data_IF_044694697232
#
_entry.id   IF_044694697232
#
_cell.length_a   1.000
_cell.length_b   1.000
_cell.length_c   1.000
_cell.angle_alpha   90.00
_cell.angle_beta   90.00
_cell.angle_gamma   90.00
#
_symmetry.space_group_name_H-M   'P 1'
#
loop_
_entity.id
_entity.type
_entity.pdbx_description
1 polymer ?
#
# COMPACT_ATOMS: atom_id res chain seq x y z
N UNK A 1 14.50 -14.49 53.62
CA UNK A 1 13.66 -15.55 52.54
C UNK A 1 14.69 -16.09 51.71
N UNK A 2 14.64 -17.69 51.98
CA UNK A 2 15.37 -18.64 51.45
C UNK A 2 15.13 -19.29 49.74
N UNK A 3 15.95 -18.35 48.72
CA UNK A 3 15.86 -18.25 47.10
C UNK A 3 16.55 -19.73 46.73
N UNK A 4 15.38 -20.26 46.13
CA UNK A 4 15.89 -21.83 45.30
C UNK A 4 15.94 -21.76 44.47
N UNK A 5 17.09 -21.50 44.18
CA UNK A 5 17.54 -21.82 42.31
C UNK A 5 18.19 -22.68 42.11
N UNK A 6 17.25 -24.19 42.28
CA UNK A 6 18.17 -25.86 42.24
C UNK A 6 17.90 -25.67 40.16
N UNK A 7 18.68 -26.02 39.96
CA UNK A 7 18.72 -27.09 38.68
C UNK A 7 17.79 -28.27 38.37
N UNK A 8 18.06 -29.13 39.83
CA UNK A 8 17.10 -30.26 39.24
C UNK A 8 15.31 -29.97 39.73
N UNK A 9 15.00 -30.24 38.77
CA UNK A 9 13.47 -30.26 38.19
C UNK A 9 12.48 -30.92 38.75
N UNK A 10 13.43 -32.02 39.60
CA UNK A 10 12.37 -33.28 40.43
C UNK A 10 12.38 -32.63 42.06
N UNK A 11 12.98 -31.49 42.13
CA UNK A 11 13.07 -30.62 43.54
C UNK A 11 11.89 -29.80 43.18
N UNK A 12 11.99 -29.25 42.06
CA UNK A 12 10.68 -28.13 41.41
C UNK A 12 9.54 -28.72 41.71
N UNK A 13 9.33 -29.99 41.10
CA UNK A 13 8.15 -30.68 40.94
C UNK A 13 7.20 -31.14 42.35
N UNK A 14 8.52 -31.40 43.34
CA UNK A 14 8.06 -31.70 44.55
C UNK A 14 7.70 -30.61 45.51
N UNK A 15 8.22 -30.13 45.11
CA UNK A 15 8.16 -28.42 45.93
C UNK A 15 6.68 -27.94 45.76
N UNK A 16 6.51 -27.64 44.33
CA UNK A 16 5.29 -27.44 43.45
C UNK A 16 3.71 -27.82 43.77
N UNK A 17 3.90 -29.30 44.80
CA UNK A 17 2.92 -29.91 45.72
C UNK A 17 2.48 -29.72 46.30
N UNK A 18 3.22 -28.71 47.10
CA UNK A 18 2.90 -28.25 48.48
C UNK A 18 2.32 -26.38 48.44
N UNK A 19 0.95 -26.49 47.68
CA UNK A 19 0.87 -25.40 46.93
C UNK A 19 0.50 -24.09 48.13
N UNK A 20 0.37 -24.53 49.42
CA UNK A 20 0.05 -23.49 50.57
C UNK A 20 1.60 -22.91 51.19
N UNK A 21 2.98 -24.01 50.73
CA UNK A 21 4.00 -22.99 50.92
C UNK A 21 4.81 -22.82 50.27
N UNK A 22 4.42 -21.97 48.81
CA UNK A 22 4.92 -21.70 47.94
C UNK A 22 4.28 -20.87 47.26
N UNK A 23 4.81 -19.37 46.91
CA UNK A 23 4.47 -18.56 46.21
C UNK A 23 5.18 -18.24 44.63
N UNK A 24 4.83 -18.85 43.19
CA UNK A 24 5.54 -18.03 42.28
C UNK A 24 5.91 -16.63 42.23
N UNK A 25 7.22 -16.26 41.71
CA UNK A 25 7.25 -14.95 41.82
C UNK A 25 8.21 -14.77 40.04
N UNK A 26 7.93 -13.94 39.71
CA UNK A 26 8.55 -13.54 38.40
C UNK A 26 9.72 -12.40 38.26
N UNK A 27 10.86 -12.57 38.58
CA UNK A 27 12.03 -12.09 38.34
C UNK A 27 11.93 -11.49 37.15
N UNK A 28 11.95 -10.03 37.35
CA UNK A 28 12.26 -9.29 36.00
C UNK A 28 13.70 -9.59 35.96
N UNK A 29 14.34 -9.27 33.92
CA UNK A 29 15.63 -8.96 33.55
C UNK A 29 16.14 -7.83 34.16
N UNK A 30 17.10 -7.17 34.14
CA UNK A 30 17.90 -6.60 34.74
C UNK A 30 18.06 -4.86 33.87
N UNK A 31 17.50 -3.93 34.54
CA UNK A 31 17.97 -2.49 33.69
C UNK A 31 18.92 -1.99 33.95
N UNK A 32 19.69 -1.65 32.96
CA UNK A 32 20.69 -0.63 31.92
C UNK A 32 21.90 -0.54 33.47
N UNK A 33 21.18 0.27 34.23
CA UNK A 33 21.68 0.81 35.45
C UNK A 33 22.28 -0.51 36.25
N UNK A 34 21.37 -1.44 36.67
CA UNK A 34 21.67 -2.83 37.80
C UNK A 34 22.71 -3.41 36.74
N UNK A 35 22.96 -3.55 35.67
CA UNK A 35 23.96 -4.01 35.06
C UNK A 35 25.46 -3.00 35.02
N UNK A 36 25.13 -2.26 35.01
CA UNK A 36 26.18 -1.05 35.19
C UNK A 36 26.57 -1.03 36.73
N UNK A 37 26.00 -0.90 37.38
CA UNK A 37 26.53 -1.55 39.10
C UNK A 37 27.16 -2.58 39.23
N UNK A 38 26.58 -3.95 38.49
CA UNK A 38 27.28 -5.05 38.59
C UNK A 38 29.04 -5.29 38.14
N UNK A 39 28.78 -4.25 37.09
CA UNK A 39 30.25 -4.09 36.65
C UNK A 39 31.59 -3.36 37.32
N UNK A 40 30.23 -2.04 37.72
CA UNK A 40 31.59 -1.51 38.78
C UNK A 40 31.55 -2.05 40.40
N UNK A 41 31.02 -2.84 40.32
CA UNK A 41 31.06 -3.75 41.66
C UNK A 41 31.96 -4.82 41.59
N UNK A 42 31.88 -5.70 40.58
CA UNK A 42 32.76 -6.53 40.13
C UNK A 42 33.79 -6.55 39.52
N UNK A 43 34.14 -4.86 39.09
CA UNK A 43 35.28 -4.95 38.29
C UNK A 43 35.54 -5.75 37.28
N UNK A 44 34.74 -5.64 36.21
CA UNK A 44 34.45 -6.50 35.12
C UNK A 44 35.52 -5.40 34.28
N UNK A 45 36.25 -6.05 33.12
CA UNK A 45 36.77 -5.42 32.09
C UNK A 45 35.71 -5.26 31.16
N UNK A 46 34.25 -4.31 31.48
CA UNK A 46 33.72 -4.15 30.40
C UNK A 46 33.15 -2.76 29.95
N UNK A 47 33.35 -2.14 29.10
CA UNK A 47 32.90 -0.76 28.99
C UNK A 47 31.79 -0.44 28.64
N UNK A 48 31.38 1.22 29.24
CA UNK A 48 30.00 1.40 29.04
C UNK A 48 29.68 1.62 27.48
N UNK A 49 29.99 1.58 26.19
CA UNK A 49 29.53 1.31 25.27
C UNK A 49 29.14 -0.59 24.90
N UNK A 50 30.16 -1.09 25.41
CA UNK A 50 30.18 -2.58 25.01
C UNK A 50 28.68 -2.75 26.15
N UNK A 51 28.77 -2.76 27.24
CA UNK A 51 27.39 -2.92 28.05
C UNK A 51 26.35 -2.23 27.53
N UNK A 52 26.07 -0.90 26.67
CA UNK A 52 25.03 -0.87 26.01
C UNK A 52 24.65 -1.52 24.95
N UNK A 53 25.84 -1.72 24.25
CA UNK A 53 25.21 -2.31 22.87
C UNK A 53 24.67 -4.27 22.93
N UNK A 54 25.58 -4.68 24.75
CA UNK A 54 25.00 -6.13 24.72
C UNK A 54 23.49 -6.22 24.90
N UNK A 55 23.17 -4.99 25.94
CA UNK A 55 21.41 -4.56 26.08
C UNK A 55 20.56 -4.47 25.45
N UNK A 56 20.87 -3.93 23.98
CA UNK A 56 20.33 -3.83 23.31
C UNK A 56 19.90 -4.71 22.49
N UNK A 57 20.91 -5.50 22.37
CA UNK A 57 21.01 -6.87 21.25
C UNK A 57 20.53 -8.09 22.11
N UNK A 58 20.69 -8.32 23.31
CA UNK A 58 20.34 -9.17 24.49
C UNK A 58 19.49 -9.16 25.51
N UNK A 59 18.75 -7.86 25.71
CA UNK A 59 18.14 -7.15 26.50
C UNK A 59 19.09 -7.28 28.25
N UNK A 60 18.15 -7.14 29.08
CA UNK A 60 18.59 -7.27 30.62
C UNK A 60 19.29 -8.47 31.29
N UNK A 61 19.67 -9.18 30.24
CA UNK A 61 19.76 -10.31 30.77
C UNK A 61 21.54 -11.15 31.38
N UNK A 62 21.55 -10.71 32.64
CA UNK A 62 22.98 -10.47 33.32
C UNK A 62 23.94 -11.55 32.80
N UNK A 63 23.57 -13.16 32.80
CA UNK A 63 24.48 -14.38 32.13
C UNK A 63 25.19 -13.26 30.82
N UNK A 64 24.17 -12.72 29.99
CA UNK A 64 25.07 -12.35 29.04
C UNK A 64 25.44 -10.93 28.56
N UNK A 65 24.83 -10.14 29.06
CA UNK A 65 25.72 -8.76 29.32
C UNK A 65 26.57 -8.36 30.74
N UNK A 66 27.01 -9.17 30.98
CA UNK A 66 28.33 -9.50 32.31
C UNK A 66 29.24 -10.52 31.87
N UNK A 67 28.97 -11.24 30.52
CA UNK A 67 30.38 -11.95 30.13
C UNK A 67 31.32 -11.41 30.47
N UNK A 68 32.15 -12.18 30.89
CA UNK A 68 33.90 -11.75 30.74
C UNK A 68 34.48 -12.33 29.03
N UNK A 69 33.98 -13.72 28.87
CA UNK A 69 34.72 -14.27 28.20
C UNK A 69 34.05 -14.05 26.69
N UNK A 70 34.64 -13.76 25.67
CA UNK A 70 34.19 -13.38 24.34
C UNK A 70 33.21 -14.31 23.83
N UNK A 71 34.05 -15.63 24.00
CA UNK A 71 33.46 -16.62 23.53
C UNK A 71 31.88 -16.82 23.65
N UNK A 72 31.87 -16.72 25.30
CA UNK A 72 30.35 -17.34 25.54
C UNK A 72 29.20 -16.19 25.07
N UNK A 73 29.88 -15.03 25.44
CA UNK A 73 29.03 -14.11 24.74
C UNK A 73 28.84 -14.27 23.04
N UNK A 74 28.99 -14.78 22.47
CA UNK A 74 29.41 -14.92 20.94
C UNK A 74 28.23 -16.20 20.96
N UNK A 75 28.56 -16.94 21.78
CA UNK A 75 27.56 -17.97 21.75
C UNK A 75 26.28 -17.55 21.93
N UNK A 76 25.98 -16.78 22.86
CA UNK A 76 24.64 -16.30 22.73
C UNK A 76 24.08 -15.37 21.97
N UNK A 77 25.21 -14.81 21.41
CA UNK A 77 24.62 -13.83 19.61
C UNK A 77 23.88 -15.52 19.23
N UNK A 78 24.76 -15.88 18.80
CA UNK A 78 24.69 -16.82 17.61
C UNK A 78 23.45 -17.87 18.38
N UNK A 79 22.85 -18.36 19.33
CA UNK A 79 21.68 -19.07 19.63
C UNK A 79 20.47 -18.39 19.69
N UNK A 80 20.46 -16.93 20.18
CA UNK A 80 19.39 -16.04 19.52
C UNK A 80 19.18 -15.51 17.98
N UNK A 81 20.29 -16.03 17.19
CA UNK A 81 19.83 -15.80 15.64
C UNK A 81 19.39 -16.84 15.08
N UNK A 82 19.84 -18.50 16.00
CA UNK A 82 19.39 -19.71 15.66
C UNK A 82 17.69 -19.67 16.08
N UNK A 83 17.15 -19.32 17.46
CA UNK A 83 16.22 -18.98 17.51
C UNK A 83 15.27 -18.79 16.59
N UNK A 84 15.98 -17.09 16.62
CA UNK A 84 14.85 -16.00 15.43
C UNK A 84 14.99 -17.10 13.62
N UNK A 85 15.99 -17.44 13.33
CA UNK A 85 16.23 -18.45 12.54
C UNK A 85 14.39 -19.46 12.28
N UNK A 86 14.37 -20.29 13.46
CA UNK A 86 13.03 -21.26 13.33
C UNK A 86 11.76 -20.76 13.10
N UNK A 87 11.89 -19.09 13.83
CA UNK A 87 10.59 -18.42 13.12
C UNK A 87 10.04 -17.97 11.93
N UNK A 88 9.40 -19.09 11.42
CA UNK A 88 8.99 -19.02 9.86
C UNK A 88 7.69 -18.29 9.98
N UNK A 89 6.65 -18.40 10.70
CA UNK A 89 5.40 -17.57 10.13
C UNK A 89 4.73 -17.14 11.50
N UNK A 90 3.56 -16.37 11.33
CA UNK A 90 2.84 -15.79 12.31
C UNK A 90 2.63 -16.90 13.33
N UNK A 91 2.56 -17.94 13.01
CA UNK A 91 1.76 -18.95 13.83
C UNK A 91 2.89 -19.38 14.49
N UNK A 92 4.04 -19.14 14.36
CA UNK A 92 5.17 -19.90 15.13
C UNK A 92 5.66 -18.53 16.03
N UNK A 93 5.34 -17.52 15.72
CA UNK A 93 5.16 -16.44 16.97
C UNK A 93 4.50 -16.16 18.14
N UNK A 94 2.91 -17.01 17.17
CA UNK A 94 2.31 -17.05 18.44
C UNK A 94 2.23 -18.42 19.21
N UNK A 95 2.86 -19.09 18.65
CA UNK A 95 3.06 -20.74 19.66
C UNK A 95 3.85 -20.09 20.59
N UNK A 96 4.85 -19.09 20.33
CA UNK A 96 6.09 -18.67 21.20
C UNK A 96 5.27 -18.44 22.88
N UNK A 97 4.78 -17.14 22.33
CA UNK A 97 3.91 -16.68 23.37
C UNK A 97 2.63 -17.30 24.28
N UNK A 98 2.25 -18.30 23.53
CA UNK A 98 1.00 -19.29 23.93
C UNK A 98 2.06 -20.79 24.97
N UNK A 99 3.30 -20.80 24.47
CA UNK A 99 4.38 -21.26 25.15
C UNK A 99 3.59 -22.75 24.51
N UNK A 100 3.52 -23.23 23.55
CA UNK A 100 3.04 -24.65 22.48
C UNK A 100 4.04 -25.01 22.10
N UNK A 101 5.29 -24.14 21.57
CA UNK A 101 6.55 -24.38 21.05
C UNK A 101 7.42 -25.00 22.34
N UNK A 102 8.14 -26.27 22.11
CA UNK A 102 9.08 -26.80 22.60
C UNK A 102 10.01 -25.65 23.69
N UNK A 103 9.82 -25.85 25.22
CA UNK A 103 10.39 -24.70 25.40
C UNK A 103 12.05 -24.36 25.45
N UNK A 104 13.00 -25.80 25.05
CA UNK A 104 14.43 -25.88 24.95
C UNK A 104 14.44 -25.44 23.17
N UNK A 105 13.47 -25.39 22.77
CA UNK A 105 13.92 -25.22 20.85
C UNK A 105 14.34 -23.56 20.57
N UNK A 106 12.93 -22.58 21.07
CA UNK A 106 13.18 -21.17 20.98
C UNK A 106 12.20 -20.16 21.85
N UNK A 107 11.05 -20.58 22.76
CA UNK A 107 10.86 -19.39 23.03
C UNK A 107 11.42 -18.78 24.05
N UNK A 108 12.47 -19.63 25.22
CA UNK A 108 13.04 -18.77 26.60
C UNK A 108 13.83 -18.26 25.80
N UNK A 109 14.45 -18.08 24.51
CA UNK A 109 15.82 -17.21 23.98
C UNK A 109 15.28 -15.91 24.15
N UNK A 110 13.74 -16.28 23.10
CA UNK A 110 13.72 -14.78 22.67
C UNK A 110 12.22 -14.30 23.21
N UNK A 111 12.06 -14.73 24.04
CA UNK A 111 11.08 -14.11 24.75
C UNK A 111 11.19 -13.86 26.37
N UNK A 112 10.68 -12.82 27.35
CA UNK A 112 11.62 -13.01 28.71
C UNK A 112 9.71 -12.58 29.72
N UNK A 113 10.02 -12.64 30.64
CA UNK A 113 8.94 -12.72 31.55
C UNK A 113 9.25 -10.79 32.29
N UNK A 114 7.97 -10.19 32.05
CA UNK A 114 8.26 -8.73 32.67
C UNK A 114 7.05 -9.06 33.44
N UNK A 115 7.26 -9.02 35.07
CA UNK A 115 6.40 -9.06 35.60
C UNK A 115 5.26 -7.75 36.11
N UNK A 116 4.08 -7.76 36.79
CA UNK A 116 3.41 -6.80 37.10
C UNK A 116 4.11 -5.57 37.87
N UNK A 117 4.29 -4.34 37.60
CA UNK A 117 4.41 -3.13 38.40
C UNK A 117 3.58 -3.53 39.74
N UNK A 118 2.21 -3.93 39.87
CA UNK A 118 1.17 -4.50 40.59
C UNK A 118 1.16 -5.59 41.88
N UNK A 119 2.12 -6.66 41.44
CA UNK A 119 1.65 -7.99 41.48
C UNK A 119 3.51 -8.84 40.58
N UNK A 120 4.26 -8.88 41.85
CA UNK A 120 5.37 -9.79 41.14
C UNK A 120 5.21 -11.44 40.75
N UNK A 121 3.74 -11.34 41.32
CA UNK A 121 2.79 -13.02 41.05
C UNK A 121 2.57 -13.18 39.50
N UNK A 122 2.14 -12.24 38.62
CA UNK A 122 2.02 -12.17 37.43
C UNK A 122 2.54 -11.68 36.63
N UNK A 123 3.01 -12.21 35.55
CA UNK A 123 3.90 -11.32 34.40
C UNK A 123 3.43 -11.35 33.21
N UNK A 124 4.12 -10.47 31.61
CA UNK A 124 3.51 -10.57 30.44
C UNK A 124 4.96 -11.29 29.91
N UNK A 125 4.67 -11.90 28.87
CA UNK A 125 5.97 -12.05 27.89
C UNK A 125 5.88 -11.07 26.77
N UNK A 126 7.29 -10.94 26.93
CA UNK A 126 8.02 -9.81 25.66
C UNK A 126 8.88 -10.41 25.11
N UNK A 127 9.20 -9.82 24.02
CA UNK A 127 10.42 -10.15 23.15
C UNK A 127 11.38 -9.18 23.95
N UNK A 128 12.39 -10.11 24.25
CA UNK A 128 13.78 -10.31 25.04
C UNK A 128 14.62 -8.57 24.83
N UNK A 129 14.50 -8.28 23.98
CA UNK A 129 15.10 -6.92 23.09
C UNK A 129 14.18 -6.51 22.33
N UNK A 130 14.13 -5.23 22.08
CA UNK A 130 13.30 -4.62 20.43
C UNK A 130 13.99 -4.84 19.41
N UNK A 131 15.68 -5.21 19.13
CA UNK A 131 16.07 -5.81 18.28
C UNK A 131 15.84 -7.50 17.75
N UNK A 132 15.22 -8.07 18.42
CA UNK A 132 14.89 -9.70 18.24
C UNK A 132 13.34 -9.39 18.17
N UNK A 133 12.71 -8.30 18.39
CA UNK A 133 11.18 -8.47 17.64
C UNK A 133 11.29 -7.90 16.11
N UNK A 134 11.88 -6.41 15.98
CA UNK A 134 12.27 -5.82 14.50
C UNK A 134 12.96 -7.01 13.78
N UNK A 135 13.87 -7.91 13.97
CA UNK A 135 14.59 -8.74 13.42
C UNK A 135 13.66 -9.77 12.52
N UNK A 136 12.91 -10.43 13.67
CA UNK A 136 11.78 -11.14 13.53
C UNK A 136 10.68 -10.91 12.68
N UNK A 137 9.91 -9.79 12.53
CA UNK A 137 9.61 -8.16 12.09
C UNK A 137 9.62 -8.60 10.84
N UNK A 138 11.02 -8.01 10.54
CA UNK A 138 11.90 -7.74 9.25
C UNK A 138 11.30 -8.94 8.35
N UNK A 139 12.03 -10.35 8.62
CA UNK A 139 12.24 -11.88 8.42
C UNK A 139 10.80 -12.02 7.53
N UNK A 140 9.66 -12.03 8.59
CA UNK A 140 8.54 -12.20 8.55
C UNK A 140 7.86 -11.23 7.20
N UNK A 141 8.14 -9.71 7.53
CA UNK A 141 7.45 -9.41 6.23
C UNK A 141 8.11 -9.90 4.93
N UNK A 142 9.28 -9.71 4.61
CA UNK A 142 10.38 -10.33 3.49
C UNK A 142 9.43 -11.99 3.58
N UNK A 143 9.78 -12.60 3.84
CA UNK A 143 8.51 -13.97 3.06
C UNK A 143 7.43 -14.07 3.05
N UNK A 144 6.36 -12.87 3.64
CA UNK A 144 5.05 -12.78 3.04
C UNK A 144 5.15 -12.12 1.85
N UNK A 145 5.99 -11.13 1.94
CA UNK A 145 6.58 -10.23 0.26
C UNK A 145 6.60 -11.46 -0.78
N UNK A 146 7.69 -12.22 -0.25
CA UNK A 146 8.09 -13.46 -1.45
C UNK A 146 6.81 -14.25 -1.82
N UNK A 147 6.34 -14.77 -0.83
CA UNK A 147 5.15 -15.78 -0.79
C UNK A 147 3.79 -15.17 -1.99
N UNK A 148 3.49 -13.63 -1.50
CA UNK A 148 2.48 -12.86 -2.53
C UNK A 148 3.66 -13.20 -3.87
N UNK A 149 4.62 -12.67 -4.14
CA UNK A 149 5.36 -12.77 -5.57
C UNK A 149 4.73 -13.85 -6.00
N UNK A 150 5.26 -15.27 -5.29
CA UNK A 150 5.15 -16.51 -5.71
C UNK A 150 3.52 -16.99 -6.09
N UNK A 151 2.84 -16.14 -5.64
CA UNK A 151 1.20 -15.95 -5.67
C UNK A 151 0.77 -15.55 -7.26
N UNK A 152 1.34 -14.46 -7.16
CA UNK A 152 1.08 -13.61 -8.52
C UNK A 152 1.85 -14.38 -9.84
N UNK A 153 3.13 -15.19 -9.57
CA UNK A 153 3.12 -15.48 -10.41
C UNK A 153 2.93 -16.66 -11.08
N UNK A 154 2.27 -17.63 -9.94
CA UNK A 154 1.50 -18.82 -10.16
C UNK A 154 0.31 -18.69 -10.66
N UNK A 155 -0.29 -17.36 -10.69
CA UNK A 155 -1.61 -17.14 -11.29
C UNK A 155 -1.40 -16.43 -12.64
N UNK A 156 -0.15 -16.11 -12.89
CA UNK A 156 0.45 -15.53 -14.13
C UNK A 156 -0.17 -17.19 -15.21
N UNK A 157 -0.67 -16.78 -16.60
CA UNK A 157 -1.35 -17.89 -17.47
C UNK A 157 -2.20 -18.42 -17.27
N UNK A 158 -2.79 -18.64 -15.59
CA UNK A 158 -3.64 -19.21 -14.98
C UNK A 158 -4.71 -18.97 -15.62
N UNK A 159 -6.02 -18.93 -16.41
CA UNK A 159 -6.32 -18.24 -17.74
C UNK A 159 -8.02 -17.64 -16.88
N UNK A 160 -8.16 -18.97 -16.02
CA UNK A 160 -9.26 -18.66 -15.35
C UNK A 160 -9.47 -17.69 -13.93
N UNK A 161 -8.12 -17.41 -13.47
CA UNK A 161 -7.61 -16.72 -12.50
C UNK A 161 -6.83 -14.92 -13.08
N UNK A 162 -7.37 -14.71 -14.13
CA UNK A 162 -6.23 -13.47 -14.26
C UNK A 162 -6.88 -12.33 -14.10
N UNK A 163 -8.03 -12.20 -13.94
CA UNK A 163 -8.81 -10.94 -12.74
C UNK A 163 -8.21 -10.95 -11.97
N UNK A 164 -8.39 -12.28 -10.93
CA UNK A 164 -7.84 -11.87 -9.44
C UNK A 164 -5.94 -11.52 -9.55
N UNK A 165 -5.05 -11.88 -10.76
CA UNK A 165 -3.72 -11.22 -10.75
C UNK A 165 -3.38 -10.00 -10.76
N UNK A 166 -3.78 -9.67 -12.07
CA UNK A 166 -4.43 -7.98 -12.07
C UNK A 166 -5.08 -7.57 -11.00
N UNK A 167 -5.87 -7.82 -10.30
CA UNK A 167 -6.27 -7.29 -9.02
C UNK A 167 -4.94 -7.48 -7.98
N UNK A 168 -4.33 -8.64 -7.87
CA UNK A 168 -3.21 -8.71 -6.83
C UNK A 168 -2.14 -7.94 -7.09
N UNK A 169 -1.62 -7.55 -8.50
CA UNK A 169 -0.60 -6.77 -8.83
C UNK A 169 -0.92 -4.81 -9.02
N UNK A 170 -2.37 -4.54 -8.98
CA UNK A 170 -3.04 -3.37 -9.05
C UNK A 170 -2.46 -3.39 -7.40
N UNK A 171 -2.91 -3.86 -6.18
CA UNK A 171 -2.39 -3.97 -4.91
C UNK A 171 -1.33 -3.64 -4.44
N UNK A 172 -0.63 -4.54 -4.64
CA UNK A 172 1.07 -3.97 -4.65
C UNK A 172 1.26 -3.14 -5.05
N UNK A 173 0.99 -2.47 -6.63
CA UNK A 173 1.60 -1.26 -6.85
C UNK A 173 1.09 0.01 -6.28
N UNK A 174 -0.12 -0.39 -5.79
CA UNK A 174 -0.76 1.11 -5.21
C UNK A 174 0.24 1.14 -3.55
N UNK A 175 0.25 0.10 -3.11
CA UNK A 175 1.29 -0.16 -1.72
C UNK A 175 2.25 0.67 -1.98
N UNK A 176 3.22 0.04 -3.12
CA UNK A 176 4.49 0.49 -3.39
C UNK A 176 3.98 2.30 -3.42
N UNK A 177 3.75 2.53 -4.01
CA UNK A 177 3.39 4.11 -4.57
C UNK A 177 3.04 5.10 -3.34
N UNK A 178 2.48 4.94 -2.54
CA UNK A 178 1.99 4.96 -1.36
C UNK A 178 3.30 5.04 -0.24
N UNK A 179 4.01 4.05 -0.21
CA UNK A 179 5.06 4.18 0.56
C UNK A 179 6.14 5.31 0.02
N UNK A 180 6.14 5.53 -1.06
CA UNK A 180 6.81 6.57 -1.61
C UNK A 180 8.34 6.17 -1.84
N UNK A 181 9.09 7.24 -2.56
CA UNK A 181 10.59 6.48 -3.10
C UNK A 181 10.98 6.64 -4.42
N UNK A 182 11.79 6.67 -5.47
CA UNK A 182 12.69 6.98 -6.49
C UNK A 182 11.91 6.00 -7.59
N UNK A 183 11.11 6.09 -8.17
CA UNK A 183 10.72 5.18 -9.72
C UNK A 183 11.45 5.54 -10.98
N UNK A 184 12.20 4.20 -11.54
CA UNK A 184 12.31 4.48 -12.83
C UNK A 184 11.43 4.19 -13.81
N UNK A 185 11.24 5.29 -14.64
CA UNK A 185 10.01 4.81 -15.70
C UNK A 185 10.97 5.59 -17.02
N UNK A 186 10.16 4.96 -18.43
CA UNK A 186 11.14 4.94 -19.68
C UNK A 186 9.96 5.54 -20.59
N UNK A 187 10.64 6.01 -21.46
CA UNK A 187 9.16 6.47 -22.59
C UNK A 187 9.12 5.53 -23.62
N UNK A 188 7.92 5.31 -23.84
CA UNK A 188 7.17 4.67 -24.95
C UNK A 188 7.10 4.75 -26.59
N UNK A 189 8.21 6.07 -26.79
CA UNK A 189 8.71 6.53 -27.53
C UNK A 189 10.12 5.47 -28.29
N UNK A 190 10.59 5.76 -29.52
CA UNK A 190 11.70 5.39 -30.38
C UNK A 190 13.45 5.87 -29.35
N UNK A 191 13.21 6.95 -28.44
CA UNK A 191 14.71 6.84 -27.32
C UNK A 191 14.49 6.20 -26.14
N UNK A 192 13.36 5.41 -25.62
CA UNK A 192 13.18 4.93 -24.98
C UNK A 192 14.17 5.45 -23.28
N UNK A 193 13.95 6.88 -23.43
CA UNK A 193 14.68 7.64 -22.63
C UNK A 193 14.44 7.33 -20.92
N UNK A 194 15.41 7.26 -19.98
CA UNK A 194 15.09 6.79 -18.52
C UNK A 194 14.34 7.81 -17.55
N UNK A 195 13.88 8.28 -16.84
CA UNK A 195 13.67 9.46 -16.31
C UNK A 195 12.92 8.74 -14.55
N UNK A 196 13.54 10.01 -13.51
CA UNK A 196 13.12 9.35 -12.28
C UNK A 196 12.14 9.94 -11.40
N UNK A 197 10.87 9.53 -11.07
CA UNK A 197 10.19 9.55 -10.35
C UNK A 197 9.75 9.65 -8.92
N UNK A 198 10.29 11.18 -8.18
CA UNK A 198 10.04 10.82 -6.68
C UNK A 198 8.94 11.20 -6.23
N UNK A 199 8.23 10.06 -5.78
CA UNK A 199 7.32 10.21 -5.15
C UNK A 199 6.92 10.21 -3.34
N UNK A 200 6.47 11.24 -2.61
CA UNK A 200 6.27 11.58 -1.55
C UNK A 200 5.50 10.18 -0.70
N UNK A 201 5.91 9.86 0.58
CA UNK A 201 5.14 8.96 1.01
C UNK A 201 4.10 9.41 1.76
N UNK A 202 3.13 8.64 1.22
CA UNK A 202 1.69 9.31 1.79
C UNK A 202 1.58 8.86 3.06
N UNK A 203 1.30 10.08 4.17
CA UNK A 203 1.47 10.08 5.38
C UNK A 203 -0.31 9.83 5.90
N UNK A 204 -0.41 9.07 6.18
CA UNK A 204 -2.40 9.22 6.88
C UNK A 204 -2.99 7.77 6.31
N UNK A 205 -4.08 7.13 7.03
CA UNK A 205 -4.33 6.00 6.47
C UNK A 205 -5.22 6.26 5.41
N UNK A 206 -4.98 5.36 4.44
CA UNK A 206 -5.59 5.47 2.99
C UNK A 206 -7.31 5.79 2.78
N UNK A 207 -7.03 7.06 2.57
CA UNK A 207 -8.34 7.44 1.88
C UNK A 207 -8.29 7.87 0.60
N UNK A 208 -9.20 6.98 0.37
CA UNK A 208 -9.36 7.15 -1.17
C UNK A 208 -10.20 8.23 -1.52
N UNK A 209 -9.78 9.05 -2.81
CA UNK A 209 -10.72 10.14 -2.65
C UNK A 209 -12.22 10.50 -3.32
N UNK A 210 -13.24 10.85 -2.94
CA UNK A 210 -14.44 10.27 -3.72
C UNK A 210 -14.50 10.95 -5.43
N UNK A 211 -15.18 10.69 -5.86
CA UNK A 211 -15.41 10.87 -7.55
C UNK A 211 -15.60 12.52 -7.60
N UNK A 212 -16.16 13.14 -7.12
CA UNK A 212 -16.58 14.79 -6.72
C UNK A 212 -15.66 15.30 -6.01
N UNK A 213 -14.14 15.86 -6.33
CA UNK A 213 -13.50 16.69 -5.76
C UNK A 213 -13.16 17.69 -6.48
N UNK A 214 -13.00 19.00 -5.65
CA UNK A 214 -12.74 20.13 -6.21
C UNK A 214 -11.17 19.86 -6.51
N UNK A 215 -10.28 20.94 -7.49
CA UNK A 215 -9.01 21.52 -7.10
C UNK A 215 -8.36 21.34 -6.02
N UNK A 216 -9.23 22.33 -5.10
CA UNK A 216 -8.70 22.54 -3.53
C UNK A 216 -8.57 21.59 -2.85
N UNK A 217 -9.29 20.21 -3.19
CA UNK A 217 -8.94 18.93 -2.13
C UNK A 217 -7.87 18.14 -2.77
N UNK A 218 -7.24 18.44 -3.90
CA UNK A 218 -6.09 17.57 -4.54
C UNK A 218 -4.63 18.03 -3.53
N UNK A 219 -4.13 17.36 -2.89
CA UNK A 219 -3.02 17.77 -2.51
C UNK A 219 -2.03 17.54 -3.76
N UNK A 220 -1.22 18.61 -3.32
CA UNK A 220 -0.22 18.21 -4.56
C UNK A 220 1.12 17.66 -4.20
N UNK A 221 1.87 16.44 -4.77
CA UNK A 221 3.33 15.72 -4.74
C UNK A 221 2.80 14.93 -4.08
N UNK A 222 1.32 14.23 -3.91
CA UNK A 222 0.56 13.47 -3.10
C UNK A 222 0.44 12.42 -4.13
N UNK A 223 0.07 11.08 -3.72
CA UNK A 223 -0.56 9.95 -4.66
C UNK A 223 -1.61 9.71 -4.34
N UNK A 224 -2.66 9.91 -5.43
CA UNK A 224 -3.88 9.70 -5.49
C UNK A 224 -4.33 9.04 -5.80
N UNK A 225 -5.32 7.83 -5.15
CA UNK A 225 -6.10 6.78 -5.63
C UNK A 225 -8.14 7.49 -5.36
N UNK A 226 -8.57 6.90 -6.63
CA UNK A 226 -10.04 6.74 -6.61
C UNK A 226 -10.62 6.23 -5.75
N UNK A 227 -11.80 6.47 -4.74
CA UNK A 227 -12.72 5.68 -3.97
C UNK A 227 -13.61 4.61 -4.90
N UNK A 228 -13.65 5.04 -6.23
CA UNK A 228 -14.54 4.17 -7.12
C UNK A 228 -14.17 4.16 -8.58
N UNK A 229 -13.96 2.97 -9.29
CA UNK A 229 -13.52 3.22 -10.70
C UNK A 229 -14.18 3.95 -11.53
N UNK A 230 -14.60 5.09 -11.11
CA UNK A 230 -14.99 6.03 -12.13
C UNK A 230 -15.20 6.54 -13.41
N UNK A 231 -13.48 6.39 -13.45
CA UNK A 231 -12.71 6.59 -14.24
C UNK A 231 -12.07 5.38 -15.36
N UNK A 232 -12.54 4.81 -15.95
CA UNK A 232 -12.00 3.93 -16.92
C UNK A 232 -10.68 4.12 -17.28
N UNK A 233 -9.71 5.07 -16.90
CA UNK A 233 -8.61 5.57 -17.93
C UNK A 233 -7.39 5.57 -17.47
N UNK A 234 -7.81 5.12 -16.16
CA UNK A 234 -6.45 5.94 -14.88
C UNK A 234 -7.15 5.07 -13.84
N UNK A 235 -5.91 4.45 -13.28
CA UNK A 235 -6.09 3.59 -11.84
C UNK A 235 -5.74 4.80 -10.64
N UNK A 236 -4.52 5.53 -10.67
CA UNK A 236 -4.00 6.92 -9.70
C UNK A 236 -3.74 7.81 -10.38
N UNK A 237 -3.43 9.00 -9.87
CA UNK A 237 -2.56 9.91 -10.19
C UNK A 237 -1.82 10.80 -9.24
N UNK A 238 -0.32 11.73 -9.54
CA UNK A 238 -0.12 12.72 -8.64
C UNK A 238 -0.20 14.09 -9.50
N UNK A 239 -0.03 15.08 -8.50
CA UNK A 239 -0.69 15.98 -9.33
C UNK A 239 0.68 16.66 -8.32
N UNK A 240 1.65 17.53 -9.61
CA UNK A 240 2.88 18.07 -8.88
C UNK A 240 2.10 20.36 -9.48
N UNK A 241 3.30 20.82 -9.04
CA UNK A 241 3.13 21.57 -9.55
C UNK A 241 3.54 22.29 -11.24
N UNK A 242 4.30 21.29 -11.64
CA UNK A 242 4.21 21.25 -13.26
C UNK A 242 4.07 20.32 -14.04
N UNK A 243 3.76 19.30 -13.55
CA UNK A 243 3.16 17.95 -14.02
C UNK A 243 2.27 17.37 -13.74
N UNK A 244 1.51 16.30 -14.60
CA UNK A 244 0.60 15.79 -14.26
C UNK A 244 0.89 14.17 -13.91
N UNK A 245 0.96 13.16 -13.35
CA UNK A 245 0.83 12.13 -13.59
C UNK A 245 0.13 11.19 -13.64
N UNK A 246 0.34 10.46 -14.29
CA UNK A 246 -1.61 9.32 -14.57
C UNK A 246 -0.44 7.83 -14.15
N UNK A 247 -0.91 6.99 -13.80
CA UNK A 247 -1.08 5.70 -13.67
C UNK A 247 -2.30 4.84 -14.30
N UNK A 248 -1.83 4.03 -15.43
CA UNK A 248 -2.43 2.97 -15.40
C UNK A 248 -1.91 1.40 -15.43
N UNK A 249 -2.61 0.82 -14.31
CA UNK A 249 -1.62 -0.20 -13.56
C UNK A 249 -2.27 -1.57 -14.53
N UNK A 250 -1.41 -2.50 -15.42
CA UNK A 250 -1.86 -3.78 -16.38
C UNK A 250 -0.50 -4.48 -16.41
N UNK A 251 -1.15 -5.87 -16.55
CA UNK A 251 -0.58 -7.03 -17.17
C UNK A 251 -0.92 -7.17 -17.98
N UNK A 252 -1.30 -6.49 -19.24
CA UNK A 252 -1.45 -6.91 -20.38
C UNK A 252 -0.85 -6.26 -21.28
N UNK A 253 -0.03 -6.93 -21.97
CA UNK A 253 0.92 -6.19 -23.23
C UNK A 253 -0.36 -5.09 -24.01
N UNK A 254 -1.22 -5.01 -24.42
CA UNK A 254 -2.11 -4.56 -25.25
C UNK A 254 -3.93 -3.45 -24.19
N UNK A 255 -3.13 -2.31 -23.83
CA UNK A 255 -4.59 -1.48 -22.52
C UNK A 255 -4.56 -0.49 -23.45
N UNK A 256 -5.71 -0.44 -24.42
CA UNK A 256 -6.02 0.84 -24.78
C UNK A 256 -6.45 1.48 -24.02
N UNK A 257 -6.42 2.92 -24.03
CA UNK A 257 -6.90 3.67 -23.07
C UNK A 257 -8.30 4.80 -23.59
N UNK A 258 -9.42 4.55 -22.66
CA UNK A 258 -10.58 5.66 -23.19
C UNK A 258 -10.20 7.07 -23.48
N UNK A 259 -10.07 7.46 -24.05
CA UNK A 259 -10.15 9.19 -24.64
C UNK A 259 -10.71 10.07 -23.45
N UNK A 260 -11.72 9.23 -23.76
CA UNK A 260 -13.47 10.29 -22.90
C UNK A 260 -13.01 10.18 -21.29
N UNK A 261 -12.53 9.30 -20.81
CA UNK A 261 -12.66 9.24 -19.23
C UNK A 261 -11.10 10.04 -19.10
N UNK A 262 -10.14 10.51 -19.78
CA UNK A 262 -9.33 11.08 -19.99
C UNK A 262 -10.06 12.87 -19.59
N UNK A 263 -10.52 13.20 -20.66
CA UNK A 263 -11.03 14.33 -21.01
C UNK A 263 -12.21 14.53 -19.86
N UNK A 264 -12.72 13.66 -19.30
CA UNK A 264 -13.60 14.02 -18.40
C UNK A 264 -12.76 14.31 -16.71
N UNK A 265 -11.80 13.10 -16.75
CA UNK A 265 -10.79 13.32 -15.49
C UNK A 265 -10.26 14.87 -15.50
N UNK A 266 -9.43 15.30 -16.95
CA UNK A 266 -9.00 16.71 -17.20
C UNK A 266 -9.99 17.67 -16.95
N UNK A 267 -11.07 17.50 -16.85
CA UNK A 267 -12.23 18.53 -17.05
C UNK A 267 -12.75 18.94 -15.63
N UNK A 268 -12.63 17.54 -14.84
CA UNK A 268 -13.16 17.57 -13.32
C UNK A 268 -11.84 18.48 -12.90
N UNK A 269 -10.25 17.91 -13.09
CA UNK A 269 -9.36 19.07 -12.52
C UNK A 269 -9.14 20.13 -12.95
N UNK A 270 -10.25 20.52 -14.09
CA UNK A 270 -10.32 21.82 -14.59
C UNK A 270 -8.49 22.39 -14.98
N UNK A 271 -8.53 21.35 -15.74
CA UNK A 271 -7.17 21.40 -16.41
C UNK A 271 -7.08 21.55 -17.77
N UNK A 272 -8.07 21.10 -18.38
CA UNK A 272 -8.77 20.84 -20.08
C UNK A 272 -7.28 22.03 -21.08
N UNK A 273 -7.77 23.38 -20.67
CA UNK A 273 -7.15 24.38 -21.45
C UNK A 273 -5.61 24.32 -21.15
N UNK A 274 -5.25 23.99 -19.89
CA UNK A 274 -3.52 24.06 -20.02
C UNK A 274 -2.71 22.61 -20.85
N UNK A 275 -3.34 21.74 -20.69
CA UNK A 275 -3.29 20.85 -21.54
C UNK A 275 -3.03 20.53 -23.10
N UNK A 276 -4.44 21.01 -23.52
CA UNK A 276 -4.59 21.45 -24.73
C UNK A 276 -3.00 22.30 -25.19
N UNK A 277 -2.84 23.41 -24.52
CA UNK A 277 -1.48 24.26 -24.83
C UNK A 277 -0.69 23.84 -24.88
N UNK A 278 -0.32 22.27 -23.64
CA UNK A 278 1.21 21.87 -22.76
C UNK A 278 0.41 20.77 -22.99
N UNK A 279 0.52 19.89 -23.92
CA UNK A 279 0.40 18.00 -23.73
C UNK A 279 1.38 17.72 -22.90
N UNK A 280 2.75 17.88 -23.03
CA UNK A 280 3.96 17.49 -22.06
C UNK A 280 3.60 17.98 -20.62
N UNK A 281 2.34 18.86 -20.19
CA UNK A 281 1.96 18.76 -18.61
C UNK A 281 1.56 17.42 -18.25
N UNK A 282 1.50 16.71 -19.27
CA UNK A 282 1.00 14.89 -18.99
C UNK A 282 1.87 14.16 -19.06
N UNK A 283 1.75 13.08 -18.45
CA UNK A 283 2.67 11.72 -18.58
C UNK A 283 1.85 10.62 -18.26
N UNK A 284 0.86 9.75 -19.13
CA UNK A 284 0.86 8.73 -18.69
C UNK A 284 2.00 7.38 -18.75
N UNK A 285 1.75 6.93 -17.44
CA UNK A 285 2.74 5.57 -17.06
C UNK A 285 2.12 4.86 -16.83
N UNK A 286 2.39 3.63 -17.75
CA UNK A 286 1.87 2.32 -17.70
C UNK A 286 2.50 1.83 -16.84
N UNK A 287 2.08 1.25 -15.94
CA UNK A 287 2.72 0.60 -14.91
C UNK A 287 2.16 -1.30 -14.59
N UNK A 288 3.59 -1.76 -15.02
CA UNK A 288 3.51 -3.41 -15.69
C UNK A 288 4.67 -3.99 -15.15
N UNK A 289 4.63 -5.13 -14.56
CA UNK A 289 5.23 -6.32 -13.86
C UNK A 289 6.45 -6.12 -14.47
N UNK A 290 7.66 -6.28 -13.97
CA UNK A 290 9.12 -5.88 -14.30
C UNK A 290 9.81 -6.71 -15.78
N UNK A 291 9.33 -7.73 -15.64
CA UNK A 291 9.48 -8.51 -16.91
C UNK A 291 8.74 -7.91 -18.41
N UNK A 292 7.41 -7.52 -18.28
CA UNK A 292 7.10 -6.63 -19.41
C UNK A 292 8.09 -5.42 -19.64
N UNK A 293 8.29 -4.38 -19.13
CA UNK A 293 8.89 -3.55 -19.20
C UNK A 293 9.73 -3.26 -20.45
N UNK A 294 10.75 -4.42 -20.93
CA UNK A 294 11.49 -4.16 -22.22
C UNK A 294 10.90 -4.40 -23.46
N UNK A 295 9.90 -4.97 -23.76
CA UNK A 295 8.73 -5.47 -24.64
C UNK A 295 7.73 -4.69 -24.64
N UNK A 296 7.51 -3.66 -23.51
CA UNK A 296 6.10 -2.94 -23.43
C UNK A 296 6.04 -1.61 -24.68
N UNK A 297 4.80 -1.73 -25.22
CA UNK A 297 4.67 -1.06 -26.68
C UNK A 297 3.66 0.66 -26.53
N UNK A 298 3.88 1.11 -26.77
CA UNK A 298 3.10 2.78 -27.18
C UNK A 298 1.49 2.10 -27.41
N UNK A 299 0.91 2.00 -26.36
CA UNK A 299 -0.80 2.11 -25.95
C UNK A 299 -1.77 2.98 -27.33
N UNK A 300 -2.42 2.76 -27.85
CA UNK A 300 -3.83 3.79 -28.47
C UNK A 300 -4.52 4.40 -27.27
N UNK A 301 -4.71 5.20 -28.00
CA UNK A 301 -6.11 6.04 -27.45
C UNK A 301 -7.49 5.96 -27.79
N UNK A 302 -8.10 5.12 -27.37
CA UNK A 302 -9.30 5.12 -27.99
C UNK A 302 -10.54 5.81 -27.99
N UNK A 303 -10.81 6.55 -29.40
CA UNK A 303 -11.75 7.31 -29.25
C UNK A 303 -13.16 6.76 -29.91
N UNK A 304 -13.87 5.91 -28.73
CA UNK A 304 -15.23 5.38 -29.46
C UNK A 304 -15.83 6.42 -29.35
N UNK A 305 -16.79 6.79 -30.63
CA UNK A 305 -18.29 6.95 -31.11
C UNK A 305 -18.20 8.33 -30.27
N UNK A 306 -17.70 9.37 -30.23
CA UNK A 306 -18.09 10.67 -29.87
C UNK A 306 -18.80 11.11 -31.32
N UNK A 307 -20.68 11.43 -31.54
CA UNK A 307 -21.35 11.21 -32.12
C UNK A 307 -20.92 13.32 -32.56
N UNK A 308 -20.92 13.26 -33.77
CA UNK A 308 -20.60 14.51 -34.11
C UNK A 308 -21.62 15.85 -33.92
N UNK A 309 -21.69 16.76 -33.81
CA UNK A 309 -22.81 17.92 -32.83
C UNK A 309 -23.61 17.72 -34.09
N UNK A 310 -23.96 17.81 -35.13
CA UNK A 310 -24.89 17.12 -36.53
C UNK A 310 -25.62 16.10 -36.22
N UNK A 311 -25.04 14.87 -35.36
CA UNK A 311 -25.74 13.45 -35.48
C UNK A 311 -26.20 13.93 -34.04
N UNK A 312 -25.79 14.54 -32.78
CA UNK A 312 -26.70 14.84 -32.20
C UNK A 312 -27.41 15.23 -32.15
N UNK A 313 -28.06 16.38 -32.97
CA UNK A 313 -29.23 17.57 -33.11
C UNK A 313 -29.68 16.11 -33.98
N UNK A 314 -29.60 15.29 -34.72
CA UNK A 314 -30.53 14.65 -35.37
C UNK A 314 -30.93 13.55 -34.13
N UNK A 315 -30.45 13.50 -33.65
CA UNK A 315 -30.58 12.19 -32.65
C UNK A 315 -32.13 12.41 -31.86
N UNK A 316 -32.32 10.67 -31.14
CA UNK A 316 -33.75 10.92 -30.05
C UNK A 316 -33.33 11.99 -29.11
N UNK A 317 -33.91 12.21 -28.32
CA UNK A 317 -33.65 13.10 -26.76
C UNK A 317 -32.84 11.65 -25.69
N UNK A 318 -33.72 10.45 -25.87
CA UNK A 318 -33.24 9.30 -25.36
C UNK A 318 -31.19 9.21 -24.56
N UNK A 319 -31.09 9.85 -26.19
CA UNK A 319 -29.27 9.39 -26.17
C UNK A 319 -28.48 10.83 -25.57
N UNK A 320 -29.64 11.69 -24.45
CA UNK A 320 -29.21 12.54 -23.57
C UNK A 320 -29.09 11.81 -22.22
N UNK A 321 -27.48 11.56 -21.31
CA UNK A 321 -27.63 10.66 -19.87
C UNK A 321 -28.52 11.30 -19.43
N UNK A 322 -29.75 10.36 -18.54
CA UNK A 322 -30.71 10.80 -17.80
C UNK A 322 -31.64 10.76 -18.22
N UNK A 323 -31.79 11.01 -19.41
CA UNK A 323 -33.33 10.88 -20.17
C UNK A 323 -33.50 9.80 -20.29
N UNK A 324 -34.53 9.02 -19.31
CA UNK A 324 -34.77 7.60 -19.06
C UNK A 324 -36.25 7.81 -20.41
N UNK A 325 -37.23 6.70 -20.45
CA UNK A 325 -38.76 6.55 -20.98
C UNK A 325 -39.62 7.48 -20.63
N UNK A 326 -39.87 7.81 -19.15
CA UNK A 326 -40.69 8.47 -18.73
C UNK A 326 -40.14 9.83 -18.91
N UNK A 327 -39.05 10.80 -19.16
CA UNK A 327 -38.80 11.93 -19.06
C UNK A 327 -39.04 11.69 -21.35
N UNK A 328 -38.72 11.01 -21.96
CA UNK A 328 -38.97 10.54 -23.40
C UNK A 328 -40.58 11.26 -23.84
N UNK A 329 -41.68 10.11 -22.71
CA UNK A 329 -42.63 10.28 -23.07
C UNK A 329 -43.45 11.56 -22.39
N UNK A 330 -43.00 12.52 -21.50
CA UNK A 330 -43.26 13.94 -21.33
C UNK A 330 -43.10 14.86 -22.27
N UNK A 331 -41.92 14.56 -23.36
CA UNK A 331 -40.71 15.49 -23.97
C UNK A 331 -42.03 15.11 -25.39
N UNK A 332 -42.48 13.79 -25.73
CA UNK A 332 -42.95 13.30 -26.78
C UNK A 332 -44.60 13.68 -26.60
N UNK A 333 -45.15 13.95 -25.51
CA UNK A 333 -46.55 14.65 -25.32
C UNK A 333 -46.49 16.21 -25.87
N UNK A 334 -45.01 17.04 -25.66
CA UNK A 334 -45.19 18.41 -26.30
C UNK A 334 -44.38 18.41 -27.77
N UNK A 335 -44.13 17.29 -28.54
CA UNK A 335 -44.17 16.89 -29.87
C UNK A 335 -42.34 17.38 -30.01
N UNK A 336 -41.51 16.96 -28.73
CA UNK A 336 -40.13 17.07 -28.41
C UNK A 336 -39.47 15.92 -28.78
N UNK A 337 -38.71 15.12 -29.91
CA UNK A 337 -38.41 13.99 -30.36
C UNK A 337 -37.27 14.14 -30.58
N UNK A 338 -36.19 15.24 -30.99
CA UNK A 338 -34.50 15.16 -31.15
C UNK A 338 -33.73 15.93 -30.23
N UNK A 339 -32.98 16.15 -30.25
CA UNK A 339 -32.05 17.09 -29.15
C UNK A 339 -32.58 18.37 -30.03
N UNK A 340 -32.43 18.45 -31.35
CA UNK A 340 -32.71 19.81 -31.93
C UNK A 340 -33.94 20.58 -31.62
N UNK A 341 -34.83 19.50 -31.53
CA UNK A 341 -36.56 20.04 -30.87
C UNK A 341 -36.46 20.63 -29.91
N UNK A 342 -36.01 19.67 -28.54
CA UNK A 342 -35.30 20.57 -27.42
C UNK A 342 -35.01 21.50 -27.20
N UNK A 343 -33.98 22.09 -28.60
CA UNK A 343 -32.86 22.79 -28.15
C UNK A 343 -33.44 24.21 -28.38
N UNK A 344 -34.61 23.96 -29.71
CA UNK A 344 -35.60 24.78 -30.04
C UNK A 344 -36.75 25.44 -28.96
N UNK A 345 -37.21 24.70 -28.05
CA UNK A 345 -37.58 24.83 -26.75
C UNK A 345 -37.13 25.19 -25.84
N UNK A 346 -35.81 25.88 -26.36
CA UNK A 346 -35.22 26.13 -24.69
C UNK A 346 -35.87 26.69 -23.83
N UNK A 347 -36.46 27.86 -24.13
CA UNK A 347 -37.60 29.27 -23.77
C UNK A 347 -38.66 28.13 -22.53
N UNK A 348 -39.05 27.22 -23.04
CA UNK A 348 -40.37 26.57 -22.38
C UNK A 348 -40.30 26.14 -21.02
N UNK A 349 -40.30 26.91 -19.41
CA UNK A 349 -40.24 26.38 -18.62
C UNK A 349 -40.08 25.14 -17.97
N UNK A 350 -41.07 24.03 -18.59
CA UNK A 350 -41.53 22.88 -18.33
C UNK A 350 -40.61 21.98 -19.35
N UNK A 351 -39.71 21.96 -19.62
CA UNK A 351 -38.53 21.34 -20.21
C UNK A 351 -37.31 21.83 -19.84
N UNK A 352 -37.23 22.51 -18.73
CA UNK A 352 -36.56 23.68 -18.48
C UNK A 352 -35.15 22.36 -18.07
N UNK A 353 -35.36 21.18 -17.12
CA UNK A 353 -34.47 20.40 -16.62
C UNK A 353 -33.96 19.92 -17.71
N UNK A 354 -34.41 19.33 -18.57
CA UNK A 354 -33.78 18.45 -19.74
C UNK A 354 -33.44 19.28 -20.69
N UNK A 355 -33.52 20.61 -20.86
CA UNK A 355 -32.86 21.62 -21.78
C UNK A 355 -31.45 22.01 -20.98
N UNK A 356 -31.23 21.85 -19.62
CA UNK A 356 -30.16 21.82 -18.46
C UNK A 356 -29.08 20.78 -19.31
N UNK A 357 -30.07 19.59 -19.41
CA UNK A 357 -29.21 18.07 -19.57
C UNK A 357 -28.83 18.34 -20.74
N UNK A 358 -29.11 18.92 -22.11
CA UNK A 358 -28.67 18.66 -23.20
C UNK A 358 -27.64 19.76 -23.22
N UNK A 359 -27.95 20.76 -22.68
CA UNK A 359 -26.52 21.98 -22.67
C UNK A 359 -25.44 21.38 -21.92
N UNK A 360 -25.78 20.86 -20.92
CA UNK A 360 -24.72 20.17 -20.44
C UNK A 360 -23.93 18.88 -21.03
N UNK A 361 -24.48 18.04 -21.81
CA UNK A 361 -24.12 17.65 -22.76
C UNK A 361 -23.35 17.64 -23.88
N UNK A 362 -23.55 18.50 -24.58
CA UNK A 362 -23.34 19.31 -25.47
C UNK A 362 -21.94 20.45 -25.02
N UNK A 363 -21.53 21.00 -24.19
CA UNK A 363 -20.69 21.00 -23.39
C UNK A 363 -19.51 20.08 -23.41
N UNK A 364 -19.96 19.15 -22.64
CA UNK A 364 -19.23 17.95 -22.55
C UNK A 364 -18.69 17.28 -24.02
N UNK A 365 -19.50 17.36 -24.99
CA UNK A 365 -19.01 16.80 -26.44
C UNK A 365 -18.05 18.00 -27.25
N UNK A 366 -18.48 19.27 -26.35
CA UNK A 366 -17.17 20.07 -26.74
C UNK A 366 -16.01 20.08 -26.39
N UNK A 367 -16.28 19.46 -25.37
CA UNK A 367 -14.54 19.08 -24.63
C UNK A 367 -14.11 17.93 -25.33
N UNK A 368 -14.93 17.06 -25.58
CA UNK A 368 -14.04 15.73 -26.35
C UNK A 368 -14.10 15.79 -28.11
N UNK A 369 -14.26 17.04 -28.54
CA UNK A 369 -15.01 16.97 -29.89
C UNK A 369 -13.58 17.23 -30.62
N UNK A 370 -12.22 18.27 -30.17
CA UNK A 370 -10.85 17.81 -30.33
C UNK A 370 -10.22 17.48 -29.69
N UNK A 371 -9.13 15.80 -29.94
CA UNK A 371 -8.95 15.18 -29.08
C UNK A 371 -7.56 14.91 -29.48
N UNK A 372 -6.93 15.79 -30.88
CA UNK A 372 -6.00 15.58 -31.07
C UNK A 372 -4.58 15.81 -29.93
N UNK A 373 -4.89 16.79 -29.30
CA UNK A 373 -3.94 16.99 -27.98
C UNK A 373 -3.50 15.65 -27.46
N UNK A 374 -4.20 14.69 -27.46
CA UNK A 374 -4.04 13.57 -26.43
C UNK A 374 -2.95 12.71 -26.95
N UNK A 375 -3.12 12.60 -28.18
CA UNK A 375 -1.76 11.78 -28.90
C UNK A 375 -0.92 12.31 -28.42
N UNK A 376 -0.88 13.93 -28.59
CA UNK A 376 0.73 14.11 -28.38
C UNK A 376 0.91 14.50 -26.82
N UNK A 377 0.03 13.62 -25.77
CA UNK A 377 0.40 13.09 -24.39
C UNK A 377 1.50 12.09 -24.46
N UNK A 378 2.72 11.74 -24.13
CA UNK A 378 3.76 11.56 -23.77
C UNK A 378 3.53 10.09 -22.72
N UNK A 379 3.78 9.23 -23.29
CA UNK A 379 3.63 7.51 -22.63
C UNK A 379 4.96 7.32 -22.19
N UNK A 380 4.77 6.46 -20.85
CA UNK A 380 5.70 5.67 -20.35
C UNK A 380 5.71 4.32 -19.98
N UNK A 381 6.54 3.37 -19.45
CA UNK A 381 6.66 2.57 -18.82
C UNK A 381 7.36 2.66 -17.48
N UNK A 382 6.58 1.90 -16.30
CA UNK A 382 7.45 1.62 -15.06
C UNK A 382 7.00 0.17 -14.97
N UNK A 383 8.60 -0.56 -14.46
CA UNK A 383 8.33 -1.99 -14.69
C UNK A 383 8.51 -1.88 -13.34
N UNK A 384 7.51 -2.87 -12.41
CA UNK A 384 7.27 -2.79 -10.82
C UNK A 384 7.97 -4.39 -10.71
N UNK A 385 8.87 -5.07 -9.82
CA UNK A 385 8.83 -6.24 -8.79
C UNK A 385 7.37 -6.55 -8.29
N UNK A 386 7.34 -7.74 -8.73
CA UNK A 386 5.83 -8.09 -8.40
C UNK A 386 5.90 -9.07 -7.11
#
# INVERSE_FOLDING_TARGET
MVTFTSPNFGWLDSMRKNVNAHRTLYMPVWELGELWDAVNLLSLNISSQELSNRYQQLGGVPRYCLQTESDDYQQGLVEIEEAIEKIKTFEDVQACFEKSMPTNLVAHRLLYYFPDTRSRRTATLRFGSDMIGQEIFKRLRVKLDREREKLILWLDGAGKASTFQGWLFETVVHEKLITGGDFTYVQLDQQRQKQVLSVNPTIGQYERFETNFSLEMVFRNVYQMPKSQSSKSIDSYILSTNRLFLFQITISNNHPVNSEGLVDFFAKLGLVNKIKQNPNFVQLIFVVPDGMRDTYSRQNLNSQDVPSMRDLMAADVVTIPRIGPVLRQKLNKKNIFTCSDLNHHAQDPEVKYEFELLTKYIARLNLVSDLSYLDMIPQFVLGMPV
#
